data_IF_757543075467
#
_entry.id   IF_757543075467
#
_cell.length_a   1.000
_cell.length_b   1.000
_cell.length_c   1.000
_cell.angle_alpha   90.00
_cell.angle_beta   90.00
_cell.angle_gamma   90.00
#
_symmetry.space_group_name_H-M   'P 1'
#
loop_
_entity.id
_entity.type
_entity.pdbx_description
1 polymer ?
#
# COMPACT_ATOMS: atom_id res chain seq x y z
N UNK A 1 4.74 63.59 0.08
CA UNK A 1 4.20 63.01 -1.12
C UNK A 1 5.33 62.25 -1.81
N UNK A 2 4.88 60.92 -1.52
CA UNK A 2 5.69 60.14 -2.76
C UNK A 2 5.33 60.13 -4.08
N UNK A 3 6.13 59.96 -5.36
CA UNK A 3 5.61 59.52 -6.12
C UNK A 3 5.24 58.26 -6.98
N UNK A 4 3.59 58.31 -6.94
CA UNK A 4 2.96 57.45 -7.33
C UNK A 4 3.05 56.72 -8.49
N UNK A 5 3.95 55.75 -9.33
CA UNK A 5 4.02 55.73 -10.26
C UNK A 5 3.14 54.49 -10.90
N UNK A 6 2.20 54.56 -11.77
CA UNK A 6 0.99 53.83 -12.26
C UNK A 6 1.87 53.14 -13.26
N UNK A 7 1.94 51.71 -13.32
CA UNK A 7 2.45 50.87 -14.88
C UNK A 7 1.51 49.88 -15.23
N UNK A 8 0.44 50.24 -15.90
CA UNK A 8 -0.05 49.86 -16.89
C UNK A 8 0.42 48.29 -17.86
N UNK A 9 -0.88 47.32 -17.35
CA UNK A 9 -0.06 45.87 -18.03
C UNK A 9 -1.69 45.25 -18.14
N UNK A 10 -1.59 44.19 -19.36
CA UNK A 10 -2.59 43.16 -19.49
C UNK A 10 -3.15 42.49 -18.47
N UNK A 11 -2.31 41.96 -17.15
CA UNK A 11 -2.45 41.47 -16.26
C UNK A 11 -2.53 42.12 -15.03
N UNK A 12 -3.21 43.18 -15.01
CA UNK A 12 -3.26 43.92 -13.90
C UNK A 12 -2.27 45.24 -13.69
N UNK A 13 -2.99 46.08 -13.11
CA UNK A 13 -2.12 47.42 -13.08
C UNK A 13 -0.92 47.30 -11.93
N UNK A 14 0.08 47.79 -11.95
CA UNK A 14 1.38 48.02 -10.83
C UNK A 14 1.64 48.97 -10.12
N UNK A 15 1.68 49.59 -8.90
CA UNK A 15 2.06 50.55 -8.09
C UNK A 15 3.04 50.14 -8.13
N UNK A 16 4.27 51.41 -8.09
CA UNK A 16 5.35 51.85 -7.39
C UNK A 16 5.64 52.99 -7.01
N UNK A 17 6.07 52.91 -5.51
CA UNK A 17 6.06 54.14 -4.60
C UNK A 17 7.01 53.35 -3.55
N UNK A 18 8.37 54.44 -3.81
CA UNK A 18 9.69 54.24 -2.30
C UNK A 18 10.59 53.04 -2.60
N UNK A 19 10.33 52.82 -4.62
CA UNK A 19 10.98 50.86 -4.76
C UNK A 19 10.20 50.33 -4.13
N UNK A 20 8.84 49.99 -3.67
CA UNK A 20 7.94 49.06 -3.44
C UNK A 20 6.87 49.07 -4.54
N UNK A 21 6.72 47.70 -4.61
CA UNK A 21 5.42 47.43 -5.74
C UNK A 21 4.26 46.65 -5.26
N UNK A 22 3.53 47.63 -5.70
CA UNK A 22 1.94 46.90 -5.43
C UNK A 22 1.09 46.23 -6.29
N UNK A 23 0.71 45.14 -6.47
CA UNK A 23 -0.52 45.24 -7.55
C UNK A 23 -1.81 45.26 -6.87
N UNK A 24 -2.29 46.03 -8.19
CA UNK A 24 -3.83 46.51 -8.18
C UNK A 24 -5.14 44.95 -8.15
N UNK A 25 -5.34 45.12 -7.43
CA UNK A 25 -6.50 43.96 -6.84
C UNK A 25 -7.98 44.69 -7.72
N UNK A 26 -8.62 43.85 -8.62
CA UNK A 26 -10.00 43.76 -9.03
C UNK A 26 -11.13 43.57 -8.08
N UNK A 27 -11.14 43.94 -7.18
CA UNK A 27 -12.47 43.44 -6.23
C UNK A 27 -12.60 44.87 -4.94
N UNK A 28 -14.08 44.35 -4.40
CA UNK A 28 -14.14 45.64 -3.72
C UNK A 28 -13.94 44.81 -2.09
N UNK A 29 -13.38 46.51 -1.38
CA UNK A 29 -12.68 46.39 -0.12
C UNK A 29 -13.20 45.55 0.48
N UNK A 30 -12.24 44.13 1.64
CA UNK A 30 -12.75 43.94 2.54
C UNK A 30 -11.68 44.60 4.03
N UNK A 31 -12.24 43.96 5.07
CA UNK A 31 -11.78 44.41 6.51
C UNK A 31 -10.03 43.14 6.36
N UNK A 32 -8.87 44.18 6.81
CA UNK A 32 -7.82 43.36 6.67
C UNK A 32 -6.85 43.85 5.32
N UNK A 33 -8.17 43.98 4.43
CA UNK A 33 -7.09 44.62 2.71
C UNK A 33 -5.95 45.55 2.77
N UNK A 34 -5.10 45.85 2.47
CA UNK A 34 -4.39 46.73 1.79
C UNK A 34 -4.72 48.14 1.20
N UNK A 35 -4.22 48.93 1.20
CA UNK A 35 -5.31 50.13 0.01
C UNK A 35 -4.03 50.75 0.06
N UNK A 36 -3.96 51.42 -1.20
CA UNK A 36 -2.82 52.34 -1.57
C UNK A 36 -3.48 53.32 -1.59
N UNK A 37 -3.11 54.80 -1.33
CA UNK A 37 -3.66 55.79 -1.41
C UNK A 37 -3.52 56.52 -2.83
N UNK A 38 -3.93 57.41 -3.64
CA UNK A 38 -3.25 57.70 -5.02
C UNK A 38 -3.76 58.83 -5.36
N UNK A 39 -5.07 59.21 -4.03
CA UNK A 39 -5.64 61.06 -4.21
C UNK A 39 -5.97 61.25 -2.95
N UNK A 40 -5.03 61.89 -2.25
CA UNK A 40 -4.98 62.23 -0.56
C UNK A 40 -5.72 63.52 -0.62
N UNK A 41 -6.97 63.71 -0.91
CA UNK A 41 -7.62 64.93 -1.08
C UNK A 41 -8.04 65.77 0.34
N UNK A 42 -8.99 64.52 0.95
CA UNK A 42 -9.82 64.74 2.25
C UNK A 42 -9.01 64.09 3.26
N UNK A 43 -7.47 64.01 3.54
CA UNK A 43 -6.32 63.68 4.40
C UNK A 43 -6.58 63.81 5.69
N UNK A 44 -6.54 65.28 5.61
CA UNK A 44 -6.66 65.66 6.92
C UNK A 44 -4.94 65.96 7.47
N UNK A 45 -4.37 65.74 6.75
CA UNK A 45 -2.95 65.79 6.91
C UNK A 45 -2.61 64.46 7.80
N UNK A 46 -3.51 63.03 7.51
CA UNK A 46 -3.46 61.73 8.46
C UNK A 46 -2.56 60.82 7.49
N UNK A 47 -2.69 61.16 6.19
CA UNK A 47 -2.16 59.98 5.17
C UNK A 47 -1.91 61.37 4.08
N UNK A 48 -0.97 60.13 3.15
CA UNK A 48 -0.05 61.13 1.94
C UNK A 48 -0.36 59.59 0.93
N UNK A 49 -0.62 60.77 -0.11
CA UNK A 49 0.09 59.68 -1.70
C UNK A 49 1.07 58.84 -1.78
N UNK A 50 0.77 57.46 -1.98
CA UNK A 50 1.58 56.65 -1.51
C UNK A 50 1.41 55.51 -0.49
N UNK A 51 0.78 56.10 0.50
CA UNK A 51 0.97 55.66 1.95
C UNK A 51 0.46 54.09 1.50
N UNK A 52 0.76 53.08 1.98
CA UNK A 52 -0.38 51.69 2.12
C UNK A 52 -0.43 51.30 3.81
N UNK A 53 -2.06 51.47 3.67
CA UNK A 53 -2.39 51.05 4.67
C UNK A 53 -3.58 50.00 5.05
N UNK A 54 -3.70 49.17 6.32
CA UNK A 54 -4.57 48.44 6.29
C UNK A 54 -6.31 48.57 6.90
N UNK A 55 -7.24 48.04 5.96
CA UNK A 55 -8.66 48.35 6.19
C UNK A 55 -8.89 47.77 7.74
N UNK A 56 -9.54 48.85 8.61
CA UNK A 56 -9.80 48.36 10.12
C UNK A 56 -11.69 47.99 10.09
N UNK A 57 -12.31 48.98 9.08
CA UNK A 57 -13.64 48.96 8.98
C UNK A 57 -14.51 48.96 7.03
N UNK A 58 -15.09 48.49 6.55
CA UNK A 58 -15.58 48.69 5.20
C UNK A 58 -17.13 49.33 5.46
N UNK A 59 -17.18 50.67 4.59
CA UNK A 59 -18.30 51.59 4.47
C UNK A 59 -18.61 51.65 2.56
N UNK A 60 -19.91 51.99 3.06
CA UNK A 60 -20.65 51.68 1.08
C UNK A 60 -20.06 53.24 0.02
N UNK A 61 -19.00 54.06 0.77
CA UNK A 61 -18.33 55.28 0.37
C UNK A 61 -17.14 55.37 0.34
N UNK A 62 -16.18 54.23 1.13
CA UNK A 62 -15.11 54.21 1.58
C UNK A 62 -14.62 53.15 2.48
N UNK A 63 -13.48 53.67 3.22
CA UNK A 63 -12.96 52.33 4.22
C UNK A 63 -12.78 53.25 5.51
N UNK A 64 -12.55 52.69 6.77
CA UNK A 64 -11.62 52.88 7.88
C UNK A 64 -10.88 52.73 7.92
N UNK A 65 -9.91 53.82 8.54
CA UNK A 65 -8.25 52.86 9.20
C UNK A 65 -8.07 53.70 10.21
N UNK A 66 -8.30 53.33 11.50
CA UNK A 66 -8.74 54.18 13.08
C UNK A 66 -6.90 54.88 12.95
N UNK A 67 -5.66 54.39 12.81
CA UNK A 67 -4.55 55.30 12.45
C UNK A 67 -4.95 56.51 12.04
N UNK A 68 -6.05 57.00 11.07
CA UNK A 68 -6.07 57.54 9.75
C UNK A 68 -7.20 58.63 10.59
N UNK A 69 -7.43 58.64 11.75
CA UNK A 69 -8.51 59.40 12.91
C UNK A 69 -7.50 61.07 13.09
N UNK A 70 -8.67 61.68 12.60
CA UNK A 70 -8.07 63.44 12.95
C UNK A 70 -9.30 64.33 13.52
N UNK A 71 -8.88 66.15 13.71
CA UNK A 71 -9.81 66.77 14.01
C UNK A 71 -10.47 66.97 12.48
N UNK A 72 -11.87 66.66 12.63
CA UNK A 72 -12.43 66.42 11.08
C UNK A 72 -12.70 65.17 10.31
N UNK A 73 -11.87 64.34 10.40
CA UNK A 73 -11.79 63.15 10.20
C UNK A 73 -11.95 61.72 11.41
N UNK A 74 -12.76 62.27 12.23
CA UNK A 74 -12.73 61.64 13.32
C UNK A 74 -12.40 59.89 13.58
N UNK A 75 -13.36 59.28 12.61
CA UNK A 75 -13.79 57.96 12.02
C UNK A 75 -12.47 57.58 11.55
N UNK A 76 -11.31 58.54 10.48
CA UNK A 76 -10.52 58.11 10.11
C UNK A 76 -11.00 57.38 8.66
N UNK A 77 -11.87 58.19 8.07
CA UNK A 77 -12.65 57.53 6.80
C UNK A 77 -11.91 57.80 5.42
N UNK A 78 -11.72 57.13 4.57
CA UNK A 78 -11.18 57.58 3.49
C UNK A 78 -12.31 57.15 2.28
N UNK A 79 -12.36 57.90 1.28
CA UNK A 79 -13.42 57.50 0.04
C UNK A 79 -12.78 56.57 -0.86
N UNK A 80 -13.74 55.94 -1.55
CA UNK A 80 -13.21 55.14 -2.78
C UNK A 80 -12.13 55.70 -3.59
N UNK A 81 -12.54 56.62 -3.96
CA UNK A 81 -11.88 57.66 -5.05
C UNK A 81 -10.56 57.68 -4.27
N UNK A 82 -10.23 58.23 -3.39
CA UNK A 82 -8.73 58.39 -2.60
C UNK A 82 -7.59 56.93 -2.74
N UNK A 83 -8.33 55.93 -2.77
CA UNK A 83 -7.10 54.48 -2.53
C UNK A 83 -7.78 53.48 -3.87
N UNK A 84 -7.11 52.66 -3.69
CA UNK A 84 -7.26 51.20 -4.49
C UNK A 84 -6.72 49.96 -3.92
N UNK A 85 -7.69 48.91 -3.87
CA UNK A 85 -7.06 47.56 -3.15
C UNK A 85 -5.63 47.16 -3.68
N UNK A 86 -5.00 46.78 -3.26
CA UNK A 86 -3.77 46.49 -3.22
C UNK A 86 -3.28 45.67 -2.82
N UNK A 87 -1.99 44.53 -3.41
CA UNK A 87 -1.56 43.08 -2.59
C UNK A 87 0.06 43.81 -3.01
N UNK A 88 1.21 43.61 -1.64
CA UNK A 88 2.35 43.58 -1.79
C UNK A 88 2.86 42.55 -2.43
N UNK A 89 3.68 43.28 -3.50
CA UNK A 89 4.00 42.31 -4.54
C UNK A 89 5.68 40.85 -3.78
N UNK A 90 6.35 42.06 -3.13
CA UNK A 90 7.12 40.94 -2.46
C UNK A 90 6.73 40.12 -1.29
N UNK A 91 5.85 40.87 -0.36
CA UNK A 91 5.38 39.77 0.58
C UNK A 91 4.69 38.53 -0.22
N UNK A 92 4.15 38.36 -1.25
CA UNK A 92 3.74 37.52 -2.23
C UNK A 92 4.30 37.02 -2.40
N UNK A 93 5.10 36.64 -3.02
CA UNK A 93 6.93 36.33 -3.26
C UNK A 93 7.29 35.30 -1.88
N UNK A 94 7.26 35.79 -0.82
CA UNK A 94 7.71 35.25 0.18
C UNK A 94 6.81 34.41 0.93
N UNK A 95 5.71 34.29 0.93
CA UNK A 95 4.77 33.73 1.55
C UNK A 95 4.64 32.54 0.56
N UNK A 96 4.80 32.94 -0.75
CA UNK A 96 4.90 31.66 -2.23
C UNK A 96 5.82 30.47 -1.81
N UNK A 97 7.27 31.22 -1.54
CA UNK A 97 8.25 30.69 -1.49
C UNK A 97 8.53 29.93 -0.18
N UNK A 98 7.86 30.43 0.68
CA UNK A 98 7.40 29.51 2.04
C UNK A 98 6.77 28.25 1.75
N UNK A 99 5.52 28.67 1.04
CA UNK A 99 4.39 27.03 0.61
C UNK A 99 5.52 26.26 -0.02
N UNK A 100 6.12 26.96 -1.02
CA UNK A 100 6.89 25.89 -1.80
C UNK A 100 8.00 25.58 -0.96
N UNK A 101 9.14 25.68 -0.31
CA UNK A 101 9.47 25.30 0.55
C UNK A 101 9.02 23.97 1.44
N UNK A 102 8.17 24.35 1.84
CA UNK A 102 7.18 23.22 2.86
C UNK A 102 6.96 22.47 1.84
N UNK A 103 6.12 22.14 0.77
CA UNK A 103 5.95 21.43 -0.66
C UNK A 103 7.36 20.39 -0.75
N UNK A 104 8.02 21.14 -1.02
CA UNK A 104 9.25 20.91 -1.68
C UNK A 104 9.97 19.77 -0.57
N UNK A 105 9.90 20.04 0.67
CA UNK A 105 10.22 19.17 1.89
C UNK A 105 9.79 17.81 1.96
N UNK A 106 8.13 18.11 2.19
CA UNK A 106 7.16 16.96 2.14
C UNK A 106 7.65 16.34 1.07
N UNK A 107 7.55 16.55 -0.61
CA UNK A 107 7.73 16.01 -1.33
C UNK A 107 8.99 15.12 -1.32
N UNK A 108 10.60 15.11 -0.80
CA UNK A 108 11.77 14.81 -0.31
C UNK A 108 11.49 13.26 0.38
N UNK A 109 10.31 13.79 1.76
CA UNK A 109 10.45 12.78 2.57
C UNK A 109 9.22 11.80 2.07
N UNK A 110 8.15 11.87 1.21
CA UNK A 110 7.27 10.73 0.44
C UNK A 110 8.61 10.09 -0.64
N UNK A 111 9.33 11.12 -1.52
CA UNK A 111 10.17 10.25 -2.24
C UNK A 111 11.28 9.64 -1.32
N UNK A 112 11.96 9.85 -0.51
CA UNK A 112 12.49 8.74 0.48
C UNK A 112 12.06 7.67 1.20
N UNK A 113 10.41 7.65 1.82
CA UNK A 113 10.21 6.56 1.97
C UNK A 113 9.17 5.87 0.94
N UNK A 114 8.92 5.98 0.07
CA UNK A 114 8.76 5.47 -1.43
C UNK A 114 10.30 4.59 -1.81
N UNK A 115 10.94 5.30 -1.58
CA UNK A 115 12.23 4.27 -2.20
C UNK A 115 12.57 3.18 -1.00
N UNK A 116 12.20 3.49 0.33
CA UNK A 116 12.37 2.37 1.40
C UNK A 116 11.37 1.25 1.33
N UNK A 117 10.11 1.84 0.48
CA UNK A 117 9.09 0.84 0.76
C UNK A 117 9.47 -0.34 -0.88
N UNK A 118 9.62 0.65 -1.82
CA UNK A 118 10.26 -0.15 -2.94
C UNK A 118 11.22 -1.42 -2.64
N UNK A 119 12.47 -0.68 -1.75
CA UNK A 119 13.62 -1.78 -1.66
C UNK A 119 13.15 -2.98 -0.82
N UNK A 120 12.23 -2.40 0.00
CA UNK A 120 11.34 -3.55 0.81
C UNK A 120 10.82 -4.62 0.47
N UNK A 121 9.75 -3.97 -0.48
CA UNK A 121 8.91 -4.63 -1.79
C UNK A 121 9.97 -5.78 -2.16
N UNK A 122 10.65 -5.15 -2.89
CA UNK A 122 11.72 -6.18 -3.65
C UNK A 122 12.57 -7.56 -3.03
N UNK A 123 13.15 -7.42 -1.84
CA UNK A 123 13.49 -8.26 -1.09
C UNK A 123 12.13 -8.99 -0.62
N UNK A 124 11.23 -8.78 -0.80
CA UNK A 124 10.27 -9.62 0.17
C UNK A 124 9.94 -10.42 -1.35
N UNK A 125 9.61 -10.37 -2.64
CA UNK A 125 9.44 -10.86 -3.72
C UNK A 125 10.46 -11.57 -4.14
N UNK A 126 11.75 -11.13 -3.64
CA UNK A 126 13.07 -12.33 -3.96
C UNK A 126 12.48 -13.23 -3.38
N UNK A 127 12.44 -13.02 -1.72
CA UNK A 127 12.46 -14.34 -1.04
C UNK A 127 11.43 -14.76 -1.25
N UNK A 128 10.52 -14.58 -1.67
CA UNK A 128 8.70 -15.11 -2.28
C UNK A 128 9.17 -16.45 -3.40
N UNK A 129 9.94 -15.78 -4.19
CA UNK A 129 10.51 -16.17 -5.25
C UNK A 129 11.43 -17.21 -4.72
N UNK A 130 12.25 -17.60 -3.89
CA UNK A 130 13.26 -18.21 -3.50
C UNK A 130 12.67 -19.49 -2.80
N UNK A 131 11.66 -19.28 -2.25
CA UNK A 131 10.74 -20.19 -1.77
C UNK A 131 9.92 -20.86 -2.22
N UNK A 132 9.02 -20.48 -3.36
CA UNK A 132 8.62 -20.63 -4.28
C UNK A 132 9.12 -21.84 -5.72
N UNK A 133 10.52 -21.15 -5.60
CA UNK A 133 11.65 -22.39 -6.36
C UNK A 133 11.88 -23.27 -5.52
N UNK A 134 12.17 -23.45 -4.50
CA UNK A 134 12.33 -24.63 -3.68
C UNK A 134 11.36 -25.04 -3.31
N UNK A 135 9.77 -24.97 -3.33
CA UNK A 135 9.18 -25.47 -3.28
C UNK A 135 8.38 -26.67 -4.57
N UNK A 136 8.77 -26.14 -5.97
CA UNK A 136 9.11 -26.23 -7.36
C UNK A 136 10.20 -27.55 -7.26
N UNK A 137 11.04 -27.48 -6.63
CA UNK A 137 12.26 -28.42 -6.52
C UNK A 137 11.61 -29.68 -5.67
N UNK A 138 10.97 -29.39 -4.40
CA UNK A 138 10.73 -30.18 -3.93
C UNK A 138 9.49 -31.06 -4.60
N UNK A 139 8.60 -30.29 -4.97
CA UNK A 139 7.59 -31.32 -6.58
C UNK A 139 8.28 -31.97 -7.21
N UNK A 140 9.38 -31.55 -7.70
CA UNK A 140 9.89 -32.42 -9.14
C UNK A 140 10.72 -33.84 -8.33
N UNK A 141 10.99 -33.49 -7.44
CA UNK A 141 11.68 -34.54 -6.11
C UNK A 141 10.47 -35.62 -6.07
N UNK A 142 9.58 -35.75 -5.39
CA UNK A 142 8.35 -35.97 -5.15
C UNK A 142 7.67 -36.97 -6.16
N UNK A 143 7.98 -36.15 -7.37
CA UNK A 143 7.54 -37.05 -8.87
C UNK A 143 8.29 -37.81 -9.32
N UNK A 144 9.52 -38.10 -8.85
CA UNK A 144 10.86 -38.84 -8.87
C UNK A 144 10.70 -40.28 -8.00
N UNK A 145 10.31 -39.37 -6.99
CA UNK A 145 9.90 -40.95 -5.90
C UNK A 145 8.55 -41.68 -6.54
N UNK A 146 7.71 -41.46 -6.95
CA UNK A 146 6.29 -41.46 -7.25
C UNK A 146 6.57 -42.33 -8.41
N UNK A 147 7.22 -42.00 -9.47
CA UNK A 147 7.78 -43.07 -10.66
C UNK A 147 8.39 -44.23 -10.25
N UNK A 148 9.11 -44.27 -9.35
CA UNK A 148 9.62 -45.80 -8.70
C UNK A 148 8.37 -46.23 -7.58
N UNK A 149 7.83 -45.58 -6.91
CA UNK A 149 6.99 -46.60 -6.56
C UNK A 149 6.19 -46.94 -7.14
N UNK A 150 5.73 -46.37 -8.66
CA UNK A 150 4.51 -46.98 -9.51
C UNK A 150 5.30 -48.14 -10.49
N UNK A 151 6.80 -48.23 -10.88
CA UNK A 151 7.39 -49.38 -10.95
C UNK A 151 7.59 -50.18 -10.36
N UNK A 152 7.72 -50.02 -9.40
CA UNK A 152 7.52 -51.44 -8.02
C UNK A 152 6.09 -52.10 -8.23
N UNK A 153 4.75 -51.45 -7.70
CA UNK A 153 3.68 -51.55 -7.91
C UNK A 153 3.09 -52.52 -8.93
N UNK A 154 3.91 -52.30 -10.23
CA UNK A 154 3.86 -52.78 -11.45
C UNK A 154 4.17 -54.23 -11.16
N UNK A 155 5.91 -54.43 -10.55
CA UNK A 155 6.08 -55.45 -10.75
C UNK A 155 5.83 -56.41 -9.49
N UNK A 156 5.31 -56.27 -9.10
CA UNK A 156 4.68 -56.75 -7.51
C UNK A 156 3.24 -57.44 -8.35
N UNK A 157 2.68 -56.74 -8.55
CA UNK A 157 1.42 -57.22 -9.59
C UNK A 157 1.49 -58.25 -10.19
N UNK A 158 2.80 -57.75 -11.16
CA UNK A 158 3.79 -59.00 -12.15
C UNK A 158 3.63 -60.57 -11.39
N UNK A 159 4.28 -60.00 -10.29
CA UNK A 159 4.88 -61.35 -9.14
C UNK A 159 3.43 -62.41 -8.93
N UNK A 160 2.13 -61.31 -8.33
CA UNK A 160 1.08 -61.81 -7.54
C UNK A 160 0.34 -62.50 -8.95
N UNK A 161 0.36 -62.14 -9.85
CA UNK A 161 -0.19 -62.86 -11.26
C UNK A 161 0.53 -64.09 -11.94
N UNK A 162 1.68 -64.58 -11.77
CA UNK A 162 2.48 -65.71 -11.52
C UNK A 162 2.36 -66.37 -10.71
N UNK A 163 2.10 -65.87 -9.24
CA UNK A 163 2.24 -66.64 -8.08
C UNK A 163 1.10 -67.39 -8.09
N UNK A 164 -0.38 -66.66 -8.34
CA UNK A 164 -1.55 -67.18 -8.67
C UNK A 164 -1.79 -68.51 -9.36
N UNK A 165 -1.55 -68.02 -10.83
CA UNK A 165 -1.11 -68.88 -12.11
C UNK A 165 -0.44 -70.42 -11.39
N UNK A 166 0.70 -69.98 -10.74
CA UNK A 166 1.16 -71.29 -10.02
C UNK A 166 0.80 -72.00 -9.22
N UNK A 167 -0.54 -71.29 -8.15
CA UNK A 167 -1.17 -71.73 -7.51
C UNK A 167 -2.58 -72.70 -8.08
N UNK A 168 -3.05 -72.55 -9.03
CA UNK A 168 -4.38 -72.50 -10.26
C UNK A 168 -3.60 -74.19 -10.78
N UNK A 169 -2.31 -73.68 -11.17
CA UNK A 169 -1.95 -75.21 -11.98
C UNK A 169 -1.33 -76.23 -10.86
N UNK A 170 -1.40 -76.05 -9.48
CA UNK A 170 -1.63 -76.83 -8.81
C UNK A 170 -2.80 -77.46 -8.56
N UNK A 171 -2.81 -78.31 -9.23
CA UNK A 171 -4.27 -79.08 -9.50
C UNK A 171 -4.08 -80.02 -7.97
N UNK A 172 -5.58 -79.49 -6.99
CA UNK A 172 -5.28 -80.30 -5.72
C UNK A 172 -4.89 -81.67 -6.25
N UNK A 173 -4.29 -82.79 -6.21
CA UNK A 173 -3.83 -84.08 -6.34
C UNK A 173 -4.39 -84.70 -4.77
N UNK A 174 -4.56 -85.35 -4.95
CA UNK A 174 -5.13 -86.35 -3.19
C UNK A 174 -3.40 -86.54 -3.16
N UNK A 175 -2.85 -86.27 -1.69
CA UNK A 175 -1.68 -86.69 -1.70
C UNK A 175 -2.43 -87.91 -0.60
N UNK A 176 -1.72 -89.27 -1.69
CA UNK A 176 -2.09 -90.41 -1.45
C UNK A 176 -0.72 -90.66 -0.84
N UNK A 177 -0.84 -90.89 0.83
CA UNK A 177 0.41 -91.26 1.72
C UNK A 177 0.13 -92.59 2.34
N UNK A 178 0.61 -93.64 1.46
CA UNK A 178 0.71 -95.14 1.67
C UNK A 178 1.64 -95.25 2.91
N UNK A 179 1.45 -96.32 4.04
CA UNK A 179 1.61 -95.95 5.33
C UNK A 179 1.30 -97.60 5.49
N UNK A 180 2.75 -98.15 5.31
CA UNK A 180 3.40 -99.68 5.32
C UNK A 180 2.89 -100.29 6.64
N UNK A 181 3.46 -99.86 7.54
CA UNK A 181 3.36 -99.81 9.20
C UNK A 181 2.67 -99.07 10.04
N UNK A 182 1.50 -99.25 9.67
CA UNK A 182 0.73 -98.14 10.80
C UNK A 182 -0.07 -99.33 12.01
N UNK A 183 0.83 -98.71 13.31
CA UNK A 183 0.62 -99.25 14.49
C UNK A 183 -0.60 -98.65 14.94
N UNK A 184 -1.70 -99.04 15.15
CA UNK A 184 -2.74 -98.59 15.93
C UNK A 184 -2.59 -99.61 17.51
N UNK A 185 -2.41 -98.73 19.01
CA UNK A 185 -2.35 -100.01 19.76
C UNK A 185 -3.77 -99.92 19.73
N UNK A 186 -4.30 -101.30 20.73
CA UNK A 186 -5.35 -102.22 20.32
C UNK A 186 -6.26 -102.07 20.98
N UNK A 187 -6.40 -100.50 21.62
CA UNK A 187 -7.97 -100.08 22.21
C UNK A 187 -8.22 -98.79 20.76
N UNK A 188 -7.69 -98.09 20.40
CA UNK A 188 -8.21 -97.18 19.43
C UNK A 188 -9.26 -98.10 17.92
N UNK A 189 -9.95 -97.52 17.76
CA UNK A 189 -10.30 -97.78 16.13
C UNK A 189 -9.75 -97.22 15.11
N UNK A 190 -9.44 -97.71 13.98
CA UNK A 190 -8.74 -97.35 12.47
C UNK A 190 -9.93 -95.80 12.17
N UNK A 191 -11.10 -96.17 12.40
CA UNK A 191 -12.26 -95.30 11.91
C UNK A 191 -11.86 -93.73 13.10
N UNK A 192 -11.36 -94.07 14.01
CA UNK A 192 -11.59 -92.70 15.00
C UNK A 192 -10.62 -92.10 14.89
N UNK A 193 -9.31 -92.86 15.32
CA UNK A 193 -7.74 -92.43 14.47
C UNK A 193 -7.82 -91.34 13.17
N UNK A 194 -8.30 -92.24 12.20
CA UNK A 194 -8.51 -91.25 10.83
C UNK A 194 -9.11 -89.95 11.45
N UNK A 195 -10.56 -89.76 12.12
CA UNK A 195 -11.16 -88.59 11.94
C UNK A 195 -11.01 -87.82 12.90
N UNK A 196 -9.86 -88.22 14.16
CA UNK A 196 -8.79 -87.46 14.69
C UNK A 196 -7.78 -86.68 14.13
N UNK A 197 -7.08 -87.09 12.90
CA UNK A 197 -6.15 -86.82 12.17
C UNK A 197 -7.08 -85.73 11.18
N UNK A 198 -7.91 -86.19 10.70
CA UNK A 198 -8.85 -84.78 9.56
C UNK A 198 -9.38 -83.74 10.38
N UNK A 199 -9.44 -83.97 11.46
CA UNK A 199 -9.89 -82.78 12.75
C UNK A 199 -8.87 -81.79 13.04
N UNK A 200 -7.61 -82.73 12.80
CA UNK A 200 -5.97 -81.39 13.00
C UNK A 200 -5.92 -81.71 14.72
N UNK A 201 -6.52 -82.55 15.52
CA UNK A 201 -6.18 -83.13 16.84
C UNK A 201 -5.08 -83.92 16.91
N UNK A 202 -4.16 -84.11 16.63
CA UNK A 202 -2.91 -84.84 16.91
C UNK A 202 -2.14 -83.89 17.81
N UNK A 203 -1.28 -84.26 18.71
CA UNK A 203 -0.34 -83.61 19.64
C UNK A 203 1.15 -84.48 18.76
N UNK A 204 2.01 -83.16 18.14
CA UNK A 204 2.96 -83.43 17.41
C UNK A 204 3.92 -84.15 18.34
N UNK A 205 4.50 -85.00 17.48
CA UNK A 205 5.58 -86.36 18.29
C UNK A 205 6.70 -85.87 17.83
N UNK A 206 8.08 -85.40 18.49
CA UNK A 206 9.21 -85.53 17.97
C UNK A 206 9.60 -86.61 16.90
#
# INVERSE_FOLDING_TARGET
MADVIKIESKDGNIYEVDGKRYRELAKEPEVGDTVLIVNAEDSFGKYEDGDALVIDEVRSRGVKVAACSAIGNIDGFIYNDEFIVVESIEKSIEQEAEQLSRKLIRLEERTEENHRNILTFSQMAESARSDASKAVGGVNALDEQLDLVREDIVFLDEKIDELKESVEERNATPITINIENLNISNTESLKDFIERIAKGRGNGVM
#
